data_IF_185773925062
#
_entry.id   IF_185773925062
#
_cell.length_a   1.000
_cell.length_b   1.000
_cell.length_c   1.000
_cell.angle_alpha   90.00
_cell.angle_beta   90.00
_cell.angle_gamma   90.00
#
_symmetry.space_group_name_H-M   'P 1'
#
loop_
_entity.id
_entity.type
_entity.pdbx_description
1 polymer ?
#
# COMPACT_ATOMS: atom_id res chain seq x y z
N UNK A 1 -23.28 -23.46 15.75
CA UNK A 1 -22.61 -21.71 15.44
C UNK A 1 -21.09 -22.80 14.34
N UNK A 2 -21.15 -22.44 13.35
CA UNK A 2 -19.24 -22.76 12.90
C UNK A 2 -18.55 -21.75 13.32
N UNK A 3 -17.35 -21.81 13.60
CA UNK A 3 -16.16 -21.14 14.61
C UNK A 3 -15.29 -20.34 13.14
N UNK A 4 -15.52 -21.14 11.76
CA UNK A 4 -14.54 -20.90 10.82
C UNK A 4 -14.51 -20.19 9.72
N UNK A 5 -15.60 -18.98 9.84
CA UNK A 5 -15.16 -17.93 8.83
C UNK A 5 -15.58 -16.78 9.90
N UNK A 6 -14.04 -16.06 10.25
CA UNK A 6 -13.88 -14.47 10.62
C UNK A 6 -14.19 -13.81 9.21
N UNK A 7 -15.19 -12.79 8.76
CA UNK A 7 -15.45 -12.55 7.89
C UNK A 7 -13.99 -11.02 7.43
N UNK A 8 -13.39 -11.32 6.81
CA UNK A 8 -12.66 -10.09 6.58
C UNK A 8 -13.08 -8.92 6.67
N UNK A 9 -14.90 -8.68 5.94
CA UNK A 9 -15.33 -7.74 7.14
C UNK A 9 -15.31 -6.30 8.23
N UNK A 10 -14.86 -8.11 8.96
CA UNK A 10 -14.64 -7.20 10.33
C UNK A 10 -13.50 -6.40 10.89
N UNK A 11 -12.22 -6.50 10.01
CA UNK A 11 -10.74 -5.88 10.51
C UNK A 11 -11.24 -4.61 9.79
N UNK A 12 -11.93 -4.61 8.23
CA UNK A 12 -12.03 -3.33 8.02
C UNK A 12 -12.68 -2.39 8.42
N UNK A 13 -14.15 -2.88 8.54
CA UNK A 13 -14.86 -1.76 9.82
C UNK A 13 -14.23 -1.29 10.64
N UNK A 14 -13.38 -2.29 11.85
CA UNK A 14 -12.83 -1.55 12.84
C UNK A 14 -11.66 -0.47 12.83
N UNK A 15 -10.76 -1.06 11.23
CA UNK A 15 -9.73 -0.02 10.77
C UNK A 15 -10.42 1.25 10.53
N UNK A 16 -11.79 1.75 10.10
CA UNK A 16 -12.59 2.78 9.76
C UNK A 16 -13.02 3.46 10.63
N UNK A 17 -13.53 2.99 11.51
CA UNK A 17 -13.64 3.27 13.43
C UNK A 17 -12.79 3.69 14.12
N UNK A 18 -11.71 3.11 14.02
CA UNK A 18 -10.07 3.95 14.29
C UNK A 18 -9.67 5.31 13.52
N UNK A 19 -9.70 4.95 12.35
CA UNK A 19 -9.55 6.59 11.52
C UNK A 19 -10.89 7.59 11.84
N UNK A 20 -12.05 7.32 11.98
CA UNK A 20 -13.15 8.21 12.43
C UNK A 20 -12.45 8.79 13.39
N UNK A 21 -12.00 8.21 14.54
CA UNK A 21 -11.64 8.96 15.89
C UNK A 21 -10.52 9.96 15.64
N UNK A 22 -9.88 10.37 14.31
CA UNK A 22 -8.90 10.80 13.88
C UNK A 22 -9.50 11.75 13.18
N UNK A 23 -9.03 13.18 13.13
CA UNK A 23 -8.99 14.50 12.27
C UNK A 23 -8.39 14.47 11.01
N UNK A 24 -9.40 15.04 9.85
CA UNK A 24 -9.59 14.31 8.22
C UNK A 24 -9.98 13.66 8.31
N UNK A 25 -10.67 12.97 6.93
CA UNK A 25 -10.93 12.23 5.85
C UNK A 25 -10.59 11.11 6.59
N UNK A 26 -11.69 9.78 6.82
CA UNK A 26 -11.20 8.69 7.42
C UNK A 26 -10.97 7.49 6.26
N UNK A 27 -11.47 7.94 5.16
CA UNK A 27 -11.49 7.01 3.79
C UNK A 27 -10.03 7.52 3.08
N UNK A 28 -10.13 9.32 3.05
CA UNK A 28 -8.40 9.07 2.26
C UNK A 28 -7.28 8.80 3.23
N UNK A 29 -7.44 9.11 4.56
CA UNK A 29 -6.41 8.11 5.47
C UNK A 29 -5.83 6.35 5.40
N UNK A 30 -7.80 5.85 5.23
CA UNK A 30 -7.29 4.19 4.90
C UNK A 30 -6.53 4.33 3.49
N UNK A 31 -7.06 4.91 2.48
CA UNK A 31 -6.42 4.80 0.95
C UNK A 31 -4.59 5.09 1.19
N UNK A 32 -4.78 6.17 1.73
CA UNK A 32 -3.13 6.17 2.05
C UNK A 32 -2.41 5.51 2.88
N UNK A 33 -2.55 4.99 3.51
CA UNK A 33 -2.06 3.99 4.73
C UNK A 33 -1.98 2.67 4.18
N UNK A 34 -3.47 2.16 3.03
CA UNK A 34 -3.12 0.90 2.49
C UNK A 34 -1.90 0.53 1.73
N UNK A 35 -2.39 2.31 0.84
CA UNK A 35 -1.12 2.26 -0.43
C UNK A 35 0.50 2.29 0.03
N UNK A 36 0.45 2.67 1.77
CA UNK A 36 2.04 2.53 1.64
C UNK A 36 2.38 1.42 1.99
N UNK A 37 1.33 0.97 3.08
CA UNK A 37 1.84 -0.56 2.93
C UNK A 37 2.20 -1.51 1.75
N UNK A 38 1.02 -1.18 0.63
CA UNK A 38 1.02 -1.98 -0.32
C UNK A 38 2.55 -1.95 -1.21
N UNK A 39 2.45 -0.38 -1.14
CA UNK A 39 4.20 -0.14 -2.12
C UNK A 39 5.29 -0.45 -1.23
N UNK A 40 5.36 -0.57 0.30
CA UNK A 40 6.23 -1.17 0.86
C UNK A 40 6.75 -2.72 0.63
N UNK A 41 4.99 -3.73 0.99
CA UNK A 41 5.39 -4.62 0.20
C UNK A 41 5.92 -5.38 -0.71
N UNK A 42 5.39 -4.27 -1.84
CA UNK A 42 5.96 -4.08 -2.99
C UNK A 42 7.48 -4.29 -3.07
N UNK A 43 7.76 -3.09 -2.84
CA UNK A 43 9.43 -2.71 -2.86
C UNK A 43 10.01 -3.80 -2.19
N UNK A 44 9.85 -4.30 -1.20
CA UNK A 44 10.25 -5.46 0.09
C UNK A 44 10.69 -6.90 -0.89
N UNK A 45 9.75 -7.29 -1.32
CA UNK A 45 9.57 -8.45 -1.86
C UNK A 45 9.55 -8.83 -2.96
N UNK A 46 9.27 -7.95 -3.90
CA UNK A 46 8.96 -7.93 -5.53
C UNK A 46 10.17 -6.76 -6.19
N UNK A 47 10.98 -6.43 -5.92
CA UNK A 47 12.00 -5.46 -6.52
C UNK A 47 12.58 -6.03 -7.45
N UNK A 48 12.69 -6.82 -7.32
CA UNK A 48 14.32 -8.20 -7.99
C UNK A 48 13.12 -9.06 -9.19
N UNK A 49 12.02 -9.13 -8.61
CA UNK A 49 11.03 -9.77 -9.41
C UNK A 49 10.77 -9.41 -11.33
N UNK A 50 11.22 -10.08 -12.29
CA UNK A 50 11.50 -9.72 -13.59
C UNK A 50 10.08 -9.34 -13.95
N UNK A 51 9.25 -10.29 -13.61
CA UNK A 51 7.65 -9.87 -14.06
C UNK A 51 7.28 -8.03 -13.85
N UNK A 52 7.61 -8.12 -12.57
CA UNK A 52 7.34 -6.85 -11.50
C UNK A 52 7.90 -5.51 -12.21
N UNK A 53 9.24 -5.78 -12.19
CA UNK A 53 10.06 -5.02 -13.18
C UNK A 53 10.21 -4.75 -14.15
N UNK A 54 9.39 -5.67 -14.99
CA UNK A 54 8.74 -5.21 -16.91
C UNK A 54 7.63 -4.47 -16.59
N UNK A 55 6.69 -4.67 -15.86
CA UNK A 55 5.29 -4.02 -15.60
C UNK A 55 6.03 -2.30 -15.33
N UNK A 56 6.46 -2.04 -14.47
CA UNK A 56 6.66 -0.99 -13.91
C UNK A 56 7.41 -0.06 -14.88
N UNK A 57 8.62 -0.53 -15.75
CA UNK A 57 9.33 0.09 -16.83
C UNK A 57 8.03 -0.11 -18.24
N UNK A 58 7.39 -0.82 -18.48
CA UNK A 58 6.28 -0.31 -19.41
C UNK A 58 5.26 1.11 -19.12
N UNK A 59 4.99 0.87 -17.60
CA UNK A 59 4.17 2.22 -17.13
C UNK A 59 4.54 3.75 -17.17
N UNK A 60 6.18 3.05 -17.58
CA UNK A 60 7.20 4.46 -16.96
C UNK A 60 7.47 4.64 -15.39
N UNK A 61 7.73 3.69 -14.82
CA UNK A 61 7.12 4.15 -13.45
C UNK A 61 5.97 3.70 -12.91
N UNK A 62 5.76 4.80 -11.17
CA UNK A 62 4.68 4.84 -11.05
C UNK A 62 3.77 6.12 -11.23
N UNK A 63 2.47 5.84 -11.50
CA UNK A 63 1.81 6.97 -11.17
C UNK A 63 1.86 8.65 -10.15
N UNK A 64 1.52 9.72 -10.56
CA UNK A 64 2.45 11.07 -9.96
C UNK A 64 2.00 10.56 -8.06
N UNK A 65 0.90 10.55 -8.00
CA UNK A 65 0.35 10.12 -6.94
C UNK A 65 1.14 9.04 -5.65
N UNK A 66 1.36 8.38 -6.33
CA UNK A 66 2.07 7.06 -5.77
C UNK A 66 3.73 7.08 -5.82
N UNK A 67 4.36 7.76 -6.51
CA UNK A 67 5.60 8.27 -6.86
C UNK A 67 5.83 9.41 -5.66
N UNK A 68 5.04 10.13 -5.78
CA UNK A 68 5.24 10.88 -4.25
C UNK A 68 5.20 10.28 -3.07
N UNK A 69 4.03 9.33 -2.77
CA UNK A 69 3.82 7.99 -1.45
C UNK A 69 5.49 7.59 -1.20
N UNK A 70 5.72 6.79 -2.11
CA UNK A 70 6.87 5.95 -2.19
C UNK A 70 7.90 6.39 -1.53
N UNK A 71 8.07 8.33 -1.67
CA UNK A 71 8.98 8.84 -1.18
C UNK A 71 8.64 9.00 0.55
N UNK A 72 7.91 8.77 1.11
CA UNK A 72 7.12 8.78 2.37
C UNK A 72 7.85 6.97 3.10
N UNK A 73 7.95 6.23 2.36
CA UNK A 73 8.24 4.89 2.40
C UNK A 73 9.59 4.36 2.84
N UNK A 74 9.69 3.82 3.97
CA UNK A 74 11.20 3.35 4.47
C UNK A 74 12.00 2.62 3.85
N UNK A 75 11.49 1.51 3.07
CA UNK A 75 12.18 0.50 1.74
C UNK A 75 12.71 1.53 0.39
N UNK A 76 12.13 2.96 0.38
CA UNK A 76 12.58 3.11 -0.74
C UNK A 76 13.97 3.41 -0.77
N UNK A 77 14.77 3.81 -0.29
CA UNK A 77 16.61 3.98 -0.38
C UNK A 77 16.90 2.67 -0.57
N UNK A 78 16.08 1.29 -0.82
CA UNK A 78 17.02 0.01 -1.81
C UNK A 78 16.06 0.03 -2.79
N UNK A 79 14.82 0.03 -2.70
CA UNK A 79 13.99 -0.31 -3.86
C UNK A 79 13.62 0.77 -5.00
N UNK A 80 13.66 2.12 -4.88
CA UNK A 80 13.55 2.97 -5.41
C UNK A 80 15.00 3.00 -6.76
N UNK A 81 15.62 2.53 -6.45
CA UNK A 81 16.79 2.50 -7.38
C UNK A 81 16.66 1.77 -8.89
N UNK A 82 15.70 1.04 -8.81
CA UNK A 82 15.05 -0.25 -10.19
C UNK A 82 14.10 0.95 -11.39
N UNK A 83 13.09 1.69 -10.86
CA UNK A 83 12.81 2.43 -11.40
C UNK A 83 13.20 3.43 -12.53
#
# INVERSE_FOLDING_TARGET
MNPDAMPAKFIGYFRLLEHCASPGCPVCRSVIDDTRKYLDALLYEQVTDPDTRRRLRTSWGFCNWHAWLLLDVETSLSGAAII
#
